data_IF_515912610907
#
_entry.id   IF_515912610907
#
_cell.length_a   1.000
_cell.length_b   1.000
_cell.length_c   1.000
_cell.angle_alpha   90.00
_cell.angle_beta   90.00
_cell.angle_gamma   90.00
#
_symmetry.space_group_name_H-M   'P 1'
#
loop_
_entity.id
_entity.type
_entity.pdbx_description
1 polymer ?
#
# COMPACT_ATOMS: atom_id res chain seq x y z
N UNK A 1 10.74 -10.56 -23.34
CA UNK A 1 9.55 -10.50 -22.33
C UNK A 1 9.27 -12.17 -21.87
N UNK A 2 9.24 -12.62 -22.99
CA UNK A 2 8.29 -14.05 -22.14
C UNK A 2 9.67 -14.81 -21.49
N UNK A 3 10.70 -14.81 -21.88
CA UNK A 3 12.32 -15.54 -21.55
C UNK A 3 12.16 -14.94 -19.93
N UNK A 4 11.90 -13.70 -20.03
CA UNK A 4 12.53 -12.97 -18.42
C UNK A 4 11.45 -13.35 -17.26
N UNK A 5 10.07 -12.95 -17.75
CA UNK A 5 8.86 -13.89 -16.75
C UNK A 5 9.30 -15.24 -16.12
N UNK A 6 9.78 -16.67 -16.79
CA UNK A 6 10.34 -17.62 -16.65
C UNK A 6 11.57 -17.77 -15.83
N UNK A 7 11.97 -16.54 -15.91
CA UNK A 7 13.45 -16.59 -15.13
C UNK A 7 13.66 -16.11 -13.62
N UNK A 8 12.86 -14.96 -13.72
CA UNK A 8 12.13 -14.69 -12.58
C UNK A 8 11.24 -15.39 -11.73
N UNK A 9 10.27 -16.06 -11.96
CA UNK A 9 9.46 -17.37 -11.86
C UNK A 9 10.32 -18.18 -10.83
N UNK A 10 11.52 -18.66 -11.62
CA UNK A 10 12.26 -19.84 -11.44
C UNK A 10 13.12 -19.31 -10.41
N UNK A 11 13.33 -18.34 -10.31
CA UNK A 11 14.27 -17.61 -9.53
C UNK A 11 14.12 -17.53 -7.68
N UNK A 12 12.30 -17.30 -7.75
CA UNK A 12 12.00 -16.92 -6.94
C UNK A 12 11.17 -18.22 -5.83
N UNK A 13 11.35 -19.12 -7.16
CA UNK A 13 10.81 -20.50 -6.70
C UNK A 13 11.79 -21.37 -6.31
N UNK A 14 13.18 -21.10 -6.71
CA UNK A 14 14.41 -21.66 -5.93
C UNK A 14 14.48 -21.14 -4.84
N UNK A 15 14.43 -20.16 -4.46
CA UNK A 15 14.68 -19.33 -3.09
C UNK A 15 13.41 -19.55 -2.13
N UNK A 16 11.92 -19.61 -2.44
CA UNK A 16 10.94 -20.20 -1.93
C UNK A 16 11.61 -21.88 -1.55
N UNK A 17 11.51 -22.78 -2.44
CA UNK A 17 12.15 -24.38 -2.29
C UNK A 17 13.50 -24.53 -1.36
N UNK A 18 14.83 -23.54 -1.36
CA UNK A 18 15.55 -23.55 -0.57
C UNK A 18 15.65 -23.11 0.95
N UNK A 19 14.94 -21.68 0.90
CA UNK A 19 15.24 -21.51 1.76
C UNK A 19 14.04 -20.93 3.00
N UNK A 20 12.91 -21.69 1.97
CA UNK A 20 11.35 -21.50 2.63
C UNK A 20 11.15 -23.01 3.04
N UNK A 21 11.76 -23.89 2.78
CA UNK A 21 10.99 -25.49 2.33
C UNK A 21 10.31 -25.88 3.66
N UNK A 22 10.73 -25.07 5.01
CA UNK A 22 10.15 -25.61 6.12
C UNK A 22 8.95 -24.97 6.13
N UNK A 23 8.42 -23.84 5.86
CA UNK A 23 7.41 -22.39 5.90
C UNK A 23 5.91 -23.06 5.57
N UNK A 24 5.18 -22.64 6.03
CA UNK A 24 3.80 -22.42 5.32
C UNK A 24 4.23 -21.43 4.27
N UNK A 25 4.20 -21.41 3.27
CA UNK A 25 4.18 -20.07 2.10
C UNK A 25 3.13 -20.14 1.40
N UNK A 26 2.70 -18.82 1.60
CA UNK A 26 1.34 -18.52 0.24
C UNK A 26 1.85 -18.59 -1.34
N UNK A 27 0.97 -19.39 -1.66
CA UNK A 27 0.50 -19.88 -3.02
C UNK A 27 1.51 -18.95 -3.88
N UNK A 28 0.59 -17.66 -4.27
CA UNK A 28 1.11 -16.87 -4.52
C UNK A 28 3.06 -16.34 -4.17
N UNK A 29 3.16 -16.95 -3.31
CA UNK A 29 4.70 -16.23 -2.92
C UNK A 29 5.62 -15.66 -4.59
N UNK A 30 5.41 -17.04 -5.48
CA UNK A 30 6.46 -17.02 -6.85
C UNK A 30 6.02 -16.60 -7.23
N UNK A 31 4.97 -15.91 -7.52
CA UNK A 31 4.41 -15.39 -8.74
C UNK A 31 4.10 -13.82 -8.55
N UNK A 32 4.00 -13.21 -6.85
CA UNK A 32 4.09 -12.11 -7.15
C UNK A 32 5.61 -11.48 -6.55
N UNK A 33 6.39 -12.24 -5.99
CA UNK A 33 7.79 -11.98 -6.19
C UNK A 33 8.44 -11.83 -7.76
N UNK A 34 8.49 -12.39 -8.47
CA UNK A 34 8.42 -12.28 -9.84
C UNK A 34 8.01 -11.05 -10.43
N UNK A 35 6.58 -10.68 -10.49
CA UNK A 35 6.04 -9.68 -10.90
C UNK A 35 6.52 -8.06 -10.25
N UNK A 36 7.59 -8.30 -8.79
CA UNK A 36 7.85 -7.43 -8.00
C UNK A 36 9.40 -7.01 -8.46
N UNK A 37 10.42 -8.34 -8.91
CA UNK A 37 11.29 -8.17 -9.91
C UNK A 37 11.27 -7.71 -11.39
N UNK A 38 10.43 -7.24 -12.04
CA UNK A 38 9.85 -6.65 -13.17
C UNK A 38 9.60 -5.24 -12.90
N UNK A 39 9.27 -5.32 -11.54
CA UNK A 39 8.18 -3.70 -11.13
C UNK A 39 9.68 -2.75 -11.08
N UNK A 40 10.51 -3.64 -10.01
CA UNK A 40 11.73 -2.70 -9.48
C UNK A 40 12.57 -2.38 -10.61
N UNK A 41 12.68 -3.15 -11.75
CA UNK A 41 13.58 -2.53 -12.96
C UNK A 41 13.63 -1.49 -13.69
N UNK A 42 11.96 -1.10 -13.17
CA UNK A 42 11.38 0.31 -13.91
C UNK A 42 11.73 1.37 -13.09
N UNK A 43 11.68 1.08 -11.66
CA UNK A 43 12.11 2.08 -11.01
C UNK A 43 13.66 2.73 -10.98
N UNK A 44 14.26 1.94 -10.69
CA UNK A 44 15.63 2.31 -10.93
C UNK A 44 16.37 2.68 -11.80
N UNK A 45 15.43 3.20 -13.47
CA UNK A 45 16.51 4.28 -14.04
C UNK A 45 15.93 5.91 -13.41
N UNK A 46 15.01 6.01 -12.77
CA UNK A 46 14.34 7.07 -12.27
C UNK A 46 14.44 7.35 -10.98
N UNK A 47 15.87 7.73 -10.32
CA UNK A 47 15.89 7.98 -8.86
C UNK A 47 15.74 6.90 -7.39
N UNK A 48 16.50 7.61 -6.56
CA UNK A 48 16.48 6.40 -4.61
C UNK A 48 14.97 7.20 -4.24
N UNK A 49 14.47 7.91 -4.80
CA UNK A 49 12.79 8.29 -3.99
C UNK A 49 12.19 7.40 -4.28
N UNK A 50 11.85 6.56 -5.20
CA UNK A 50 11.12 5.12 -5.90
C UNK A 50 11.53 3.90 -4.89
N UNK A 51 12.53 3.79 -4.70
CA UNK A 51 12.44 2.29 -4.53
C UNK A 51 12.55 2.54 -3.10
N UNK A 52 12.22 3.46 -1.66
CA UNK A 52 12.09 3.33 -0.43
C UNK A 52 10.45 2.99 -0.40
N UNK A 53 9.56 3.37 -1.17
CA UNK A 53 8.40 2.82 -0.65
C UNK A 53 8.21 1.38 -1.65
N UNK A 54 8.54 1.21 -2.47
CA UNK A 54 9.15 -0.41 -3.31
C UNK A 54 9.57 -1.27 -1.75
N UNK A 55 10.83 -0.83 -1.03
CA UNK A 55 11.59 -1.61 -0.17
C UNK A 55 10.57 -2.05 1.43
N UNK A 56 9.32 -0.87 0.98
CA UNK A 56 8.54 -0.78 2.45
C UNK A 56 7.37 -1.50 2.08
N UNK A 57 7.13 -1.53 1.12
CA UNK A 57 6.17 -2.77 0.64
C UNK A 57 6.28 -4.18 0.34
N UNK A 58 7.65 -4.60 -0.74
CA UNK A 58 7.83 -5.93 -0.11
C UNK A 58 8.53 -6.56 0.83
N UNK A 59 8.94 -5.15 1.95
CA UNK A 59 9.12 -5.94 3.33
C UNK A 59 7.24 -6.56 4.20
N UNK A 60 6.44 -5.63 3.87
CA UNK A 60 4.97 -6.47 4.55
C UNK A 60 4.63 -7.12 3.55
N UNK A 61 5.30 -7.13 2.73
CA UNK A 61 4.71 -8.15 2.00
C UNK A 61 5.24 -9.60 1.89
N UNK A 62 6.45 -9.78 2.22
CA UNK A 62 7.05 -10.71 2.49
C UNK A 62 6.88 -11.42 4.33
N UNK A 63 6.05 -10.43 4.52
CA UNK A 63 5.89 -10.90 6.07
C UNK A 63 4.35 -11.30 6.02
N UNK A 64 3.52 -11.03 5.34
CA UNK A 64 2.11 -11.52 4.79
C UNK A 64 2.12 -12.85 4.55
N UNK A 65 3.46 -13.04 3.41
CA UNK A 65 3.24 -14.28 3.17
C UNK A 65 3.79 -15.66 3.93
N UNK A 66 4.14 -15.44 5.02
CA UNK A 66 5.07 -16.20 6.49
C UNK A 66 4.11 -15.87 7.37
N UNK A 67 3.54 -14.98 7.77
CA UNK A 67 3.12 -14.09 8.86
C UNK A 67 2.42 -15.83 9.99
N UNK A 68 1.65 -16.66 9.26
CA UNK A 68 1.42 -18.38 9.49
C UNK A 68 2.16 -19.08 10.75
N UNK A 69 3.64 -18.72 10.82
CA UNK A 69 4.78 -19.26 10.83
C UNK A 69 4.89 -19.07 12.64
N UNK A 70 4.87 -19.63 13.04
CA UNK A 70 5.09 -19.31 14.86
C UNK A 70 6.75 -19.11 14.84
N UNK A 71 7.07 -18.14 15.31
CA UNK A 71 8.67 -18.58 15.48
C UNK A 71 9.88 -18.62 14.39
N UNK A 72 8.69 -17.47 13.00
CA UNK A 72 9.81 -17.84 11.93
C UNK A 72 10.59 -16.45 12.28
N UNK A 73 12.10 -17.01 11.74
CA UNK A 73 12.95 -16.45 11.85
C UNK A 73 13.27 -14.71 10.74
N UNK A 74 12.05 -14.20 11.54
CA UNK A 74 11.71 -12.89 9.87
C UNK A 74 12.65 -12.44 9.47
N UNK A 75 13.92 -11.84 10.55
CA UNK A 75 14.44 -10.51 9.81
C UNK A 75 16.17 -11.40 9.33
N UNK A 76 16.31 -12.72 9.54
CA UNK A 76 17.52 -13.08 9.37
C UNK A 76 17.05 -13.55 7.51
N UNK A 77 15.59 -13.93 7.33
CA UNK A 77 14.91 -14.89 6.03
C UNK A 77 14.58 -13.43 5.16
N UNK A 78 14.13 -12.72 5.57
CA UNK A 78 14.04 -11.02 4.65
C UNK A 78 15.43 -10.65 4.19
N UNK A 79 16.25 -10.77 5.11
CA UNK A 79 17.70 -10.09 4.70
C UNK A 79 18.28 -11.15 3.29
N UNK A 80 18.48 -12.36 3.64
CA UNK A 80 18.51 -13.18 2.72
C UNK A 80 18.17 -12.85 1.26
N UNK A 81 16.53 -12.67 1.41
CA UNK A 81 15.70 -12.59 0.54
C UNK A 81 16.00 -10.89 -0.32
N UNK A 82 16.35 -10.42 0.30
CA UNK A 82 16.67 -8.64 -0.22
C UNK A 82 17.93 -8.81 -1.04
N UNK A 83 18.84 -9.82 -0.29
CA UNK A 83 20.31 -10.06 -0.71
C UNK A 83 19.91 -11.17 -2.21
N UNK A 84 19.42 -12.05 -2.53
CA UNK A 84 19.56 -13.02 -3.02
C UNK A 84 18.53 -12.72 -4.45
N UNK A 85 17.66 -12.17 -4.56
CA UNK A 85 16.60 -11.66 -5.26
C UNK A 85 17.43 -10.19 -6.20
N UNK A 86 17.70 -10.50 -7.32
CA UNK A 86 17.95 -9.23 -8.25
C UNK A 86 17.04 -8.33 -7.81
N UNK A 87 17.72 -7.20 -7.96
CA UNK A 87 17.73 -5.58 -7.83
C UNK A 87 16.80 -5.49 -6.28
N UNK A 88 16.60 -6.36 -5.51
CA UNK A 88 16.52 -5.94 -4.03
C UNK A 88 17.16 -5.59 -2.94
N UNK A 89 18.84 -6.02 -3.39
CA UNK A 89 20.01 -5.34 -1.97
C UNK A 89 19.69 -4.03 -1.46
N UNK A 90 19.11 -3.15 -2.32
CA UNK A 90 18.82 -2.10 -1.55
C UNK A 90 17.61 -1.67 -0.61
N UNK A 91 17.10 -2.64 -1.03
CA UNK A 91 16.07 -2.43 0.24
C UNK A 91 16.06 -2.59 1.78
N UNK A 92 17.80 -3.74 2.06
CA UNK A 92 18.35 -3.46 3.06
C UNK A 92 18.43 -2.82 4.11
N UNK A 93 18.37 -1.03 3.33
CA UNK A 93 18.95 -0.21 3.85
C UNK A 93 17.40 0.15 4.54
N UNK A 94 16.18 -0.40 4.64
CA UNK A 94 14.72 0.04 4.47
C UNK A 94 13.92 -0.66 5.09
N UNK A 95 14.65 -1.73 6.27
CA UNK A 95 14.07 -2.71 6.82
C UNK A 95 13.53 -2.30 7.81
N UNK A 96 12.36 -2.94 8.56
CA UNK A 96 11.80 -2.12 9.65
C UNK A 96 11.49 -3.21 10.63
N UNK A 97 11.44 -3.22 11.91
CA UNK A 97 10.73 -4.42 12.92
C UNK A 97 9.05 -4.14 12.34
N UNK A 98 8.73 -4.88 11.99
CA UNK A 98 7.22 -5.23 11.82
C UNK A 98 6.55 -6.06 12.93
N UNK A 99 6.10 -5.82 13.83
CA UNK A 99 5.08 -6.56 14.76
C UNK A 99 3.88 -6.84 14.58
N UNK A 100 3.31 -7.82 14.92
CA UNK A 100 1.75 -8.33 14.82
C UNK A 100 0.82 -6.90 14.80
N UNK A 101 0.71 -6.20 15.75
CA UNK A 101 0.05 -4.88 15.63
C UNK A 101 0.36 -3.62 14.43
N UNK A 102 2.02 -3.37 14.11
CA UNK A 102 2.40 -2.36 12.77
C UNK A 102 1.52 -3.67 11.45
N UNK A 103 1.94 -4.43 11.51
CA UNK A 103 1.09 -5.40 10.51
C UNK A 103 -0.32 -5.45 10.43
N UNK A 104 -0.99 -5.31 11.38
CA UNK A 104 -2.79 -5.42 11.27
C UNK A 104 -3.00 -4.12 10.89
N UNK A 105 -2.35 -3.11 11.28
CA UNK A 105 -2.80 -1.56 10.53
C UNK A 105 -2.39 -1.15 9.43
N UNK A 106 -1.05 -1.76 9.05
CA UNK A 106 -1.04 -1.86 7.53
C UNK A 106 -1.88 -2.51 6.67
N UNK A 107 -2.20 -3.64 6.85
CA UNK A 107 -3.64 -4.13 6.40
C UNK A 107 -5.03 -4.15 5.98
N UNK A 108 -5.07 -3.63 7.40
CA UNK A 108 -6.46 -2.42 7.78
C UNK A 108 -6.42 -1.25 6.61
N UNK A 109 -5.33 -0.65 6.80
CA UNK A 109 -4.63 0.75 5.85
C UNK A 109 -5.40 0.31 4.33
N UNK A 110 -4.36 -1.14 3.76
CA UNK A 110 -4.80 -1.97 2.56
C UNK A 110 -5.42 -1.77 1.96
N UNK A 111 -6.68 -2.94 3.04
CA UNK A 111 -7.68 -3.28 2.47
C UNK A 111 -8.59 -1.65 2.97
N UNK A 112 -8.37 -0.45 3.33
CA UNK A 112 -9.29 0.67 3.16
C UNK A 112 -9.13 1.45 2.18
N UNK A 113 -7.87 1.38 1.98
CA UNK A 113 -7.88 1.91 0.37
C UNK A 113 -8.27 1.30 -1.07
N UNK A 114 -8.21 0.00 -0.85
CA UNK A 114 -8.68 -1.35 -1.58
C UNK A 114 -10.29 -1.01 -1.68
N UNK A 115 -10.93 -0.62 -0.79
CA UNK A 115 -12.61 -0.39 -0.41
C UNK A 115 -13.10 0.86 -0.67
N UNK A 116 -11.85 1.92 -0.62
CA UNK A 116 -11.85 2.89 -1.43
C UNK A 116 -12.04 3.18 -2.61
N UNK A 117 -10.79 2.44 -3.44
CA UNK A 117 -11.11 2.59 -4.93
C UNK A 117 -12.33 1.65 -5.53
N UNK A 118 -13.04 0.97 -4.71
CA UNK A 118 -13.92 0.39 -5.11
C UNK A 118 -15.55 1.35 -4.98
N UNK A 119 -15.03 2.04 -3.95
CA UNK A 119 -16.50 2.84 -3.10
C UNK A 119 -16.54 4.02 -4.38
N UNK A 120 -15.06 4.55 -4.46
CA UNK A 120 -14.91 5.59 -6.07
C UNK A 120 -15.88 5.18 -7.17
N UNK A 121 -15.94 3.87 -7.55
CA UNK A 121 -16.77 3.37 -8.58
C UNK A 121 -18.05 3.19 -8.18
N UNK A 122 -18.78 2.66 -7.08
CA UNK A 122 -19.66 1.87 -6.60
C UNK A 122 -20.72 3.87 -6.94
N UNK A 123 -20.21 5.02 -5.80
CA UNK A 123 -20.57 5.80 -5.82
C UNK A 123 -20.97 6.42 -6.83
N UNK A 124 -20.28 6.25 -8.30
CA UNK A 124 -20.77 6.86 -9.50
C UNK A 124 -21.40 5.69 -10.19
N UNK A 125 -21.22 4.49 -9.98
CA UNK A 125 -22.27 3.55 -11.10
C UNK A 125 -23.50 2.90 -10.73
N UNK A 126 -23.06 2.63 -9.40
CA UNK A 126 -24.38 1.86 -8.73
C UNK A 126 -25.82 2.82 -8.34
N UNK A 127 -26.80 2.43 -8.87
CA UNK A 127 -28.40 2.67 -8.57
C UNK A 127 -29.01 2.81 -6.84
N UNK A 128 -28.41 1.39 -6.28
CA UNK A 128 -28.97 0.55 -5.59
C UNK A 128 -28.75 1.39 -4.53
N UNK A 129 -28.07 2.48 -4.30
CA UNK A 129 -28.11 3.24 -2.90
C UNK A 129 -27.88 2.98 -1.37
N UNK A 130 -26.45 1.80 -1.63
CA UNK A 130 -25.80 1.04 -1.04
C UNK A 130 -24.30 1.84 -0.68
N UNK A 131 -23.32 2.15 0.40
CA UNK A 131 -22.22 2.53 0.08
C UNK A 131 -21.18 1.78 0.94
N UNK A 132 -21.72 -0.11 0.55
CA UNK A 132 -20.89 -1.21 0.88
C UNK A 132 -19.26 -0.88 1.09
N UNK A 133 -18.58 -0.38 0.03
CA UNK A 133 -17.43 -0.28 0.10
C UNK A 133 -17.03 0.77 0.96
N UNK A 134 -18.10 2.26 0.82
CA UNK A 134 -18.01 3.27 1.86
C UNK A 134 -18.08 3.01 3.61
N UNK A 135 -18.78 2.32 3.51
CA UNK A 135 -19.21 1.90 5.16
C UNK A 135 -17.94 1.10 5.61
N UNK A 136 -17.06 0.58 4.79
CA UNK A 136 -16.23 -0.51 5.22
C UNK A 136 -14.79 0.57 5.78
N UNK A 137 -15.13 1.60 4.48
CA UNK A 137 -13.95 2.69 4.66
C UNK A 137 -13.92 3.17 5.94
N UNK A 138 -15.54 3.96 6.19
CA UNK A 138 -15.39 4.58 7.35
C UNK A 138 -15.42 3.33 8.97
N UNK A 139 -15.91 2.28 8.71
CA UNK A 139 -15.41 1.33 10.19
C UNK A 139 -13.98 1.45 10.22
N UNK A 140 -13.14 1.01 9.53
CA UNK A 140 -11.90 0.85 9.61
C UNK A 140 -11.16 2.24 10.01
N UNK A 141 -11.34 3.51 9.44
CA UNK A 141 -10.92 4.58 9.98
C UNK A 141 -11.48 5.37 11.16
N UNK A 142 -12.46 4.19 11.43
CA UNK A 142 -13.12 4.85 13.20
C UNK A 142 -12.46 4.32 14.00
N UNK A 143 -12.28 3.11 13.97
CA UNK A 143 -11.24 2.11 14.75
C UNK A 143 -10.17 3.12 15.27
N UNK A 144 -9.48 3.69 14.51
CA UNK A 144 -8.30 4.32 14.62
C UNK A 144 -8.07 5.69 15.51
N UNK A 145 -9.30 6.71 15.02
CA UNK A 145 -9.48 7.66 14.96
C UNK A 145 -9.22 8.18 16.44
N UNK A 146 -9.25 7.25 17.92
CA UNK A 146 -9.49 7.49 19.18
C UNK A 146 -7.92 7.76 19.70
N UNK A 147 -6.79 6.65 19.06
CA UNK A 147 -5.79 6.68 18.91
C UNK A 147 -4.62 7.77 18.11
N UNK A 148 -5.11 8.09 17.27
CA UNK A 148 -4.85 8.57 16.60
C UNK A 148 -5.01 10.12 16.98
N UNK A 149 -6.13 10.47 17.44
CA UNK A 149 -6.21 12.05 18.22
C UNK A 149 -5.09 12.28 19.18
N UNK A 150 -4.36 11.42 19.82
CA UNK A 150 -3.84 11.13 20.91
C UNK A 150 -2.36 10.78 20.94
N UNK A 151 -2.47 10.81 19.51
CA UNK A 151 -0.84 10.63 18.91
C UNK A 151 -1.03 10.81 16.87
N UNK A 152 -1.55 12.00 16.60
CA UNK A 152 -2.01 12.20 15.62
C UNK A 152 0.19 12.31 14.52
N UNK A 153 0.76 12.52 15.09
CA UNK A 153 2.05 12.98 14.76
C UNK A 153 2.86 11.70 14.11
N UNK A 154 2.04 10.32 14.64
CA UNK A 154 2.41 8.96 14.35
C UNK A 154 2.29 8.64 12.81
N UNK A 155 3.72 8.26 12.24
CA UNK A 155 3.20 8.01 10.40
C UNK A 155 1.86 7.37 10.31
N UNK A 156 1.14 6.37 11.18
CA UNK A 156 -0.19 5.65 10.38
C UNK A 156 -1.18 6.84 10.66
N UNK A 157 -1.18 7.58 11.70
CA UNK A 157 -2.16 8.68 11.77
C UNK A 157 -2.03 9.45 10.52
N UNK A 158 -1.02 9.83 10.14
CA UNK A 158 -0.51 11.22 9.41
C UNK A 158 -1.07 10.30 7.67
N UNK A 159 -0.91 9.21 8.03
CA UNK A 159 -1.54 7.99 6.57
C UNK A 159 -3.55 8.30 6.41
N UNK A 160 -4.20 8.02 8.15
CA UNK A 160 -5.52 7.95 8.22
C UNK A 160 -5.88 9.92 7.53
N UNK A 161 -5.41 10.37 8.22
CA UNK A 161 -5.23 12.21 8.09
C UNK A 161 -5.56 12.92 6.63
N UNK A 162 -4.58 12.08 6.14
CA UNK A 162 -4.19 11.88 4.38
C UNK A 162 -5.74 11.52 3.88
N UNK A 163 -6.33 10.00 4.40
CA UNK A 163 -7.25 9.63 3.63
C UNK A 163 -8.66 10.45 3.89
N UNK A 164 -9.09 11.08 5.28
CA UNK A 164 -9.92 11.30 5.10
C UNK A 164 -10.10 12.77 4.08
N UNK A 165 -8.89 13.12 3.74
CA UNK A 165 -8.43 14.52 2.72
C UNK A 165 -9.39 13.85 1.39
N UNK A 166 -8.72 13.12 1.17
CA UNK A 166 -9.08 12.01 -0.54
C UNK A 166 -10.49 11.72 -0.68
N UNK A 167 -11.07 11.17 0.84
CA UNK A 167 -12.27 10.94 0.87
C UNK A 167 -13.54 11.74 0.85
N UNK A 168 -13.40 12.45 1.72
CA UNK A 168 -13.23 13.99 1.63
C UNK A 168 -13.93 15.04 0.51
N UNK A 169 -13.15 14.62 -0.36
CA UNK A 169 -12.63 15.54 -1.93
C UNK A 169 -13.64 14.65 -2.71
N UNK A 170 -13.30 13.30 -2.92
CA UNK A 170 -14.25 12.49 -3.63
C UNK A 170 -15.56 12.40 -3.23
N UNK A 171 -16.19 12.80 -1.81
CA UNK A 171 -17.62 12.72 -1.49
C UNK A 171 -18.57 14.00 -2.45
N UNK A 172 -17.56 14.79 -3.08
CA UNK A 172 -17.75 16.29 -3.60
C UNK A 172 -18.70 15.64 -4.84
N UNK A 173 -18.01 14.70 -5.75
CA UNK A 173 -18.70 13.73 -6.92
C UNK A 173 -19.53 12.78 -6.75
N UNK A 174 -20.01 12.18 -5.28
CA UNK A 174 -20.48 11.18 -5.14
C UNK A 174 -21.77 11.41 -5.65
N UNK A 175 -22.52 10.48 -6.49
CA UNK A 175 -24.19 10.41 -7.35
C UNK A 175 -25.11 9.93 -6.42
N UNK A 176 -24.72 8.64 -6.42
CA UNK A 176 -25.45 7.13 -5.58
C UNK A 176 -24.87 6.82 -3.99
N UNK A 177 -25.85 6.34 -3.49
CA UNK A 177 -25.40 6.04 -1.90
C UNK A 177 -25.05 7.29 -1.30
N UNK A 178 -25.51 8.63 -1.49
CA UNK A 178 -25.56 10.30 -1.28
C UNK A 178 -25.59 9.93 0.66
N UNK A 179 -27.24 9.09 0.71
CA UNK A 179 -27.84 9.63 1.84
C UNK A 179 -27.54 8.39 2.82
N UNK A 180 -26.80 7.45 2.79
CA UNK A 180 -26.02 6.68 3.53
C UNK A 180 -24.64 6.89 4.01
N UNK A 181 -24.11 7.86 3.10
CA UNK A 181 -22.97 8.41 3.14
C UNK A 181 -22.34 9.10 4.52
N UNK A 182 -21.48 7.98 5.43
CA UNK A 182 -20.87 8.90 6.57
C UNK A 182 -19.78 9.38 6.42
N UNK A 183 -19.65 11.00 7.32
CA UNK A 183 -18.22 11.89 7.50
C UNK A 183 -17.71 10.93 8.36
N UNK A 184 -16.08 11.29 7.77
CA UNK A 184 -14.93 10.77 8.60
C UNK A 184 -14.90 11.84 9.93
N UNK A 185 -14.74 11.27 10.88
CA UNK A 185 -14.38 11.93 12.04
C UNK A 185 -12.86 12.92 12.36
N UNK A 186 -12.58 14.51 12.06
CA UNK A 186 -11.54 14.51 12.56
C UNK A 186 -10.53 14.02 13.16
N UNK A 187 -9.47 13.68 13.03
CA UNK A 187 -8.45 13.57 13.81
C UNK A 187 -7.48 14.41 14.53
N UNK A 188 -7.26 15.68 13.35
CA UNK A 188 -6.93 17.15 13.95
C UNK A 188 -8.26 18.04 13.68
N UNK A 189 -8.10 19.13 14.34
CA UNK A 189 -9.28 20.08 13.97
C UNK A 189 -9.28 20.16 12.58
N UNK A 190 -10.35 20.63 11.62
CA UNK A 190 -10.30 21.09 10.00
C UNK A 190 -9.60 22.25 9.98
N UNK A 191 -9.18 23.42 10.86
CA UNK A 191 -8.46 24.65 10.66
C UNK A 191 -7.32 24.06 11.03
N UNK A 192 -6.57 22.80 11.40
CA UNK A 192 -5.04 22.25 11.71
C UNK A 192 -4.79 21.85 10.80
N UNK A 193 -5.65 21.53 10.15
CA UNK A 193 -4.88 20.64 8.76
C UNK A 193 -3.31 21.21 7.96
N UNK A 194 -2.69 20.52 7.98
CA UNK A 194 -1.38 21.15 7.77
C UNK A 194 -1.15 21.93 5.95
N UNK A 195 -2.96 22.19 5.45
CA UNK A 195 -2.78 22.57 3.92
C UNK A 195 -3.15 24.23 4.16
N UNK A 196 -2.49 24.48 4.79
CA UNK A 196 -2.52 26.59 4.00
C UNK A 196 -0.86 26.09 3.25
N UNK A 197 -1.01 26.66 1.91
CA UNK A 197 -0.13 26.58 0.63
C UNK A 197 0.60 25.71 -0.08
N UNK A 198 -0.27 25.81 -1.14
CA UNK A 198 0.30 25.17 -2.88
C UNK A 198 0.88 23.73 -2.82
N UNK A 199 0.06 23.28 -4.19
CA UNK A 199 0.94 23.18 -5.32
C UNK A 199 0.10 22.89 -6.34
N UNK A 200 -0.74 24.14 -7.15
CA UNK A 200 -1.41 24.38 -8.48
C UNK A 200 -0.31 24.18 -9.15
N UNK A 201 1.03 23.60 -9.35
CA UNK A 201 1.80 23.37 -10.23
C UNK A 201 2.69 22.00 -10.76
N UNK A 202 1.62 20.85 -10.03
CA UNK A 202 2.47 19.69 -10.93
C UNK A 202 1.45 18.81 -11.75
N UNK A 203 0.37 19.53 -12.02
CA UNK A 203 -1.18 19.25 -13.42
C UNK A 203 -0.22 19.16 -14.68
N UNK A 204 0.41 20.26 -15.14
CA UNK A 204 1.05 20.67 -15.76
C UNK A 204 2.64 19.62 -16.49
N UNK A 205 3.24 18.97 -15.94
CA UNK A 205 4.47 18.24 -16.20
C UNK A 205 3.53 16.96 -16.90
N UNK A 206 2.37 16.38 -16.33
CA UNK A 206 1.69 14.84 -17.36
C UNK A 206 1.07 15.12 -18.25
N UNK A 207 0.86 16.68 -18.52
CA UNK A 207 0.18 16.68 -19.87
C UNK A 207 1.43 16.66 -21.10
N UNK A 208 2.39 17.81 -20.76
CA UNK A 208 3.45 17.98 -21.71
C UNK A 208 4.35 16.65 -22.15
N UNK A 209 4.24 15.43 -21.20
CA UNK A 209 4.63 14.36 -21.59
C UNK A 209 3.88 13.50 -22.69
N UNK A 210 2.47 13.63 -22.10
CA UNK A 210 1.44 13.56 -23.13
C UNK A 210 1.71 13.44 -24.97
N UNK A 211 1.67 14.88 -25.37
CA UNK A 211 2.04 15.51 -26.14
C UNK A 211 3.30 15.34 -26.88
N UNK A 212 4.38 14.96 -26.08
CA UNK A 212 5.88 14.80 -26.79
C UNK A 212 5.39 13.35 -27.34
N UNK A 213 5.29 12.02 -27.17
CA UNK A 213 4.90 11.05 -27.45
C UNK A 213 3.51 10.76 -28.67
N UNK A 214 3.62 12.19 -29.19
CA UNK A 214 2.69 12.03 -30.78
C UNK A 214 3.56 12.51 -31.54
#
# INVERSE_FOLDING_TARGET
DITNANQHEKNCGSFKGMKLQRYSVHDSFKDSCAKSMEYVKKLKPDQSSSILPFCKYMHYWYYSMVKSNNGFPFYSTILLFFNEIENFNDCKLYMEDIDNKKFEKITDLVEMYDDFDKFKKESKTNGNNECTHGDKCFNIYQQYVGECKNNHENPFCLKLIRFREEYNEHKKDVKYCTNKLKDLTPIISDSSSPFLVSTAAMSAISVALFVSYK
#
